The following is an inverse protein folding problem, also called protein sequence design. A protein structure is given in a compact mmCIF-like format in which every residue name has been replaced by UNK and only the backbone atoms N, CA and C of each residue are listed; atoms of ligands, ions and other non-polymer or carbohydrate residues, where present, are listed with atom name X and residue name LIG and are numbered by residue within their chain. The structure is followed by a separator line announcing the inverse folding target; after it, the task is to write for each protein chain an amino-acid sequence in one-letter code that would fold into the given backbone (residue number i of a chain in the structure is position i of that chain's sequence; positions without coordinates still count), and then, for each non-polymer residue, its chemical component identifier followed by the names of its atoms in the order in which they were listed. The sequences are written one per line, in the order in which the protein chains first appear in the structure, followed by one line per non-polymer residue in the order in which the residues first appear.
data_IF_869021540815
#
_entry.id   IF_869021540815
#
_cell.length_a   1.000
_cell.length_b   1.000
_cell.length_c   1.000
_cell.angle_alpha   90.00
_cell.angle_beta   90.00
_cell.angle_gamma   90.00
#
_symmetry.space_group_name_H-M   'P 1'
#
loop_
_entity.id
_entity.type
_entity.pdbx_description
1 polymer ?
#
# COMPACT_ATOMS: atom_id res chain seq x y z
N UNK A 1 4.70 -1.48 -13.84
CA UNK A 1 4.20 -1.42 -12.57
C UNK A 1 5.04 -0.83 -12.19
N UNK A 2 4.99 0.31 -10.67
CA UNK A 2 6.18 0.36 -10.14
C UNK A 2 6.04 0.89 -8.69
N UNK A 3 6.76 1.21 -7.69
CA UNK A 3 7.15 1.09 -6.66
C UNK A 3 6.62 2.46 -5.89
N UNK A 4 5.25 2.76 -4.94
CA UNK A 4 4.97 3.85 -4.48
C UNK A 4 6.11 4.76 -3.77
N UNK A 5 6.02 5.43 -3.66
CA UNK A 5 6.67 6.49 -2.27
C UNK A 5 5.55 6.94 -1.65
N UNK A 6 6.78 7.23 -0.13
CA UNK A 6 6.16 7.33 0.66
C UNK A 6 5.15 8.84 0.51
N UNK A 7 5.63 9.95 -0.33
CA UNK A 7 4.21 10.95 -0.31
C UNK A 7 3.34 10.53 -1.33
N UNK A 8 3.64 9.40 -2.27
CA UNK A 8 2.10 9.14 -2.71
C UNK A 8 1.20 8.79 -1.72
N UNK A 9 1.49 7.59 -1.29
CA UNK A 9 0.82 7.21 -0.31
C UNK A 9 0.40 7.99 0.98
N UNK A 10 0.60 9.07 1.14
CA UNK A 10 0.17 10.16 2.13
C UNK A 10 -0.42 10.99 1.75
N UNK A 11 -0.10 11.23 0.17
CA UNK A 11 -1.23 12.53 -0.38
C UNK A 11 -2.18 12.05 -1.58
N UNK A 12 -1.89 11.17 -2.60
CA UNK A 12 -2.83 10.61 -3.01
C UNK A 12 -4.27 10.36 -2.81
N UNK A 13 -5.19 10.82 -3.70
CA UNK A 13 -6.30 10.92 -3.40
C UNK A 13 -6.77 8.61 -3.27
N UNK A 14 -7.81 8.59 -2.68
CA UNK A 14 -7.99 7.09 -2.56
C UNK A 14 -8.49 6.49 -3.69
N UNK A 15 -8.60 6.84 -4.80
CA UNK A 15 -8.99 6.40 -5.76
C UNK A 15 -7.98 6.35 -6.84
N UNK A 16 -6.60 7.36 -6.77
CA UNK A 16 -5.51 7.08 -7.41
C UNK A 16 -4.56 6.08 -6.64
N UNK A 17 -4.62 5.80 -5.49
CA UNK A 17 -3.82 5.40 -4.33
C UNK A 17 -4.56 3.98 -4.80
N UNK A 18 -5.14 3.74 -4.49
CA UNK A 18 -5.69 1.78 -4.37
C UNK A 18 -5.31 1.34 -5.68
N UNK A 19 -5.21 1.67 -7.07
CA UNK A 19 -5.13 1.37 -8.25
C UNK A 19 -3.14 1.12 -8.19
N UNK A 20 -2.37 2.19 -7.96
CA UNK A 20 -1.38 1.79 -7.45
C UNK A 20 -1.08 0.64 -6.51
N UNK A 21 -1.64 0.68 -5.64
CA UNK A 21 -0.82 -0.39 -4.10
C UNK A 21 -1.20 -2.01 -4.80
N UNK A 22 -2.53 -1.79 -5.35
CA UNK A 22 -2.97 -2.97 -6.18
C UNK A 22 -2.31 -3.43 -6.92
N UNK A 23 -1.40 -2.81 -7.99
CA UNK A 23 -0.53 -3.04 -8.79
C UNK A 23 1.04 -3.07 -8.16
N UNK A 24 1.10 -2.39 -6.93
CA UNK A 24 2.41 -2.98 -6.32
C UNK A 24 2.35 -4.13 -5.72
N UNK A 25 1.36 -4.85 -5.00
CA UNK A 25 1.01 -5.99 -4.36
C UNK A 25 0.75 -6.85 -5.59
N UNK A 26 0.22 -7.20 -6.23
CA UNK A 26 -0.02 -8.21 -6.96
C UNK A 26 0.41 -7.95 -8.82
N UNK A 27 1.26 -7.48 -8.62
CA UNK A 27 1.90 -7.19 -10.26
C UNK A 27 3.03 -6.72 -10.26
N UNK A 28 3.78 -6.95 -8.79
CA UNK A 28 5.34 -6.63 -9.22
C UNK A 28 6.21 -7.96 -9.69
N UNK A 29 6.96 -7.37 -10.97
CA UNK A 29 7.76 -8.44 -11.24
C UNK A 29 9.08 -8.84 -9.70
N UNK A 30 9.70 -9.74 -9.70
CA UNK A 30 10.32 -11.01 -8.19
C UNK A 30 11.19 -9.72 -7.97
N UNK A 31 12.02 -8.99 -8.91
CA UNK A 31 12.70 -7.88 -7.80
C UNK A 31 12.44 -6.42 -7.09
N UNK A 32 11.10 -6.78 -7.40
CA UNK A 32 10.20 -5.34 -6.66
C UNK A 32 9.18 -5.62 -6.12
N UNK A 33 8.96 -6.92 -5.46
CA UNK A 33 8.50 -7.73 -4.55
C UNK A 33 7.77 -6.61 -3.38
N UNK A 34 6.94 -6.24 -2.85
CA UNK A 34 6.56 -5.65 -1.74
C UNK A 34 7.04 -7.01 -0.35
N UNK A 35 8.35 -6.01 0.46
CA UNK A 35 8.95 -7.03 1.64
C UNK A 35 7.50 -6.57 2.32
N UNK A 36 8.11 -7.53 3.36
CA UNK A 36 6.72 -7.28 4.75
C UNK A 36 7.31 -5.81 5.59
N UNK A 37 8.31 -5.47 5.36
CA UNK A 37 8.69 -4.27 6.21
C UNK A 37 8.50 -3.10 5.43
N UNK A 38 8.04 -3.32 3.98
CA UNK A 38 7.87 -2.20 2.77
C UNK A 38 5.87 -1.87 3.79
N UNK A 39 6.20 -2.93 3.31
CA UNK A 39 4.18 -3.31 3.50
C UNK A 39 3.95 -2.58 4.80
N UNK A 40 4.58 -2.96 5.52
CA UNK A 40 4.30 -2.52 7.16
C UNK A 40 4.44 -0.93 6.84
N UNK A 41 5.84 -0.11 6.31
CA UNK A 41 5.25 0.81 6.37
C UNK A 41 4.50 1.66 5.34
N UNK A 42 3.54 1.14 4.47
CA UNK A 42 2.55 1.91 3.90
C UNK A 42 1.64 1.66 4.44
N UNK A 43 1.32 0.67 5.87
CA UNK A 43 0.50 0.13 6.17
C UNK A 43 0.35 1.83 7.80
N UNK A 44 1.39 2.09 7.84
CA UNK A 44 1.67 3.31 9.24
C UNK A 44 1.19 4.46 8.64
N UNK A 45 1.80 4.56 6.86
CA UNK A 45 0.97 5.77 6.07
C UNK A 45 -0.34 5.89 6.49
N UNK A 46 -0.54 4.65 5.91
CA UNK A 46 -2.07 5.00 5.41
C UNK A 46 -2.88 5.39 6.71
N UNK A 47 -2.76 4.60 7.70
CA UNK A 47 -3.49 4.83 9.49
C UNK A 47 -3.10 6.02 10.20
N UNK A 48 -1.81 6.87 9.73
CA UNK A 48 -1.45 8.44 9.97
C UNK A 48 -2.27 9.73 9.07
N UNK A 49 -3.14 9.28 8.34
CA UNK A 49 -3.73 10.05 6.90
C UNK A 49 -5.08 10.53 7.72
N UNK A 50 -5.32 11.89 7.20
CA UNK A 50 -6.37 12.41 7.86
C UNK A 50 -7.83 11.79 7.43
N UNK A 51 -7.96 11.03 6.37
CA UNK A 51 -9.03 9.85 5.98
C UNK A 51 -8.83 8.88 6.02
N UNK A 52 -8.07 8.12 6.73
CA UNK A 52 -7.80 7.00 7.02
C UNK A 52 -9.05 6.04 7.76
N UNK A 53 -10.06 6.86 8.15
CA UNK A 53 -11.10 5.80 7.57
C UNK A 53 -11.59 5.16 6.22
N UNK A 54 -11.29 6.22 5.13
CA UNK A 54 -11.78 5.78 4.13
C UNK A 54 -10.49 4.29 3.40
N UNK A 55 -9.21 4.47 3.84
CA UNK A 55 -8.30 4.07 3.49
C UNK A 55 -8.08 2.31 4.44
N UNK A 56 -9.34 2.02 4.85
CA UNK A 56 -9.69 0.93 5.42
C UNK A 56 -9.46 -0.75 4.75
N UNK A 57 -9.86 -0.41 3.36
CA UNK A 57 -9.42 -1.55 2.59
C UNK A 57 -8.77 -1.92 1.84
N UNK A 58 -7.71 -0.82 1.72
CA UNK A 58 -6.30 -0.56 1.28
C UNK A 58 -5.55 -1.33 2.66
N UNK A 59 -5.63 -0.64 3.62
CA UNK A 59 -4.56 -1.67 5.13
C UNK A 59 -5.02 -3.09 5.35
N UNK A 60 -6.31 -3.16 4.74
CA UNK A 60 -6.71 -4.81 5.09
C UNK A 60 -5.94 -5.61 3.96
N UNK A 61 -6.11 -5.10 2.80
CA UNK A 61 -5.32 -5.89 1.78
C UNK A 61 -3.93 -6.13 2.24
N UNK A 62 -3.51 -4.56 2.38
CA UNK A 62 -1.64 -4.98 2.63
C UNK A 62 -1.67 -6.09 3.94
N UNK A 63 -2.12 -6.00 5.04
CA UNK A 63 -2.10 -6.82 6.11
C UNK A 63 -2.60 -8.63 5.71
N UNK A 64 -3.49 -8.89 4.57
CA UNK A 64 -3.64 -9.93 4.28
C UNK A 64 -2.00 -10.43 3.40
N UNK A 65 -1.75 -9.31 2.85
CA UNK A 65 -0.60 -10.06 1.86
C UNK A 65 1.12 -10.05 2.35
N UNK A 66 0.95 -9.41 3.96
CA UNK A 66 1.89 -9.51 5.16
C UNK A 66 1.62 -10.96 6.15
N UNK A 67 0.59 -11.40 5.59
CA UNK A 67 0.15 -12.49 6.52
C UNK A 67 0.18 -13.67 5.79
N UNK A 68 0.13 -13.94 4.39
CA UNK A 68 0.38 -14.94 3.58
C UNK A 68 1.69 -15.04 3.10
N UNK A 69 2.97 -13.93 3.31
CA UNK A 69 4.21 -14.59 2.92
C UNK A 69 5.40 -15.02 3.79
#
# INVERSE_FOLDING_TARGET
MRVPTRKEVRHLPPHELAPLLIGWMEHSPIEIVPSRGQIQLVIEVLLDRPDAAEMAPLVTMCRNYSSDA
#
